data_IF_972216566398
#
_entry.id   IF_972216566398
#
_cell.length_a   1.000
_cell.length_b   1.000
_cell.length_c   1.000
_cell.angle_alpha   90.00
_cell.angle_beta   90.00
_cell.angle_gamma   90.00
#
_symmetry.space_group_name_H-M   'P 1'
#
loop_
_entity.id
_entity.type
_entity.pdbx_description
1 polymer ?
#
# COMPACT_ATOMS: atom_id res chain seq x y z
N UNK A 1 22.56 21.45 -1.45
CA UNK A 1 21.35 20.75 -0.61
C UNK A 1 20.73 19.94 -1.07
N UNK A 2 20.76 18.41 -0.60
CA UNK A 2 20.24 17.56 -1.53
C UNK A 2 18.76 17.68 -1.35
N UNK A 3 18.25 17.46 -2.78
CA UNK A 3 16.59 17.46 -3.03
C UNK A 3 16.50 15.86 -2.56
N UNK A 4 15.26 16.27 -1.36
CA UNK A 4 14.66 15.13 -0.92
C UNK A 4 13.72 15.22 -1.78
N UNK A 5 13.73 14.52 -3.14
CA UNK A 5 12.59 14.70 -4.37
C UNK A 5 11.56 14.16 -3.72
N UNK A 6 10.63 14.81 -3.03
CA UNK A 6 8.96 14.35 -3.01
C UNK A 6 8.34 14.34 -4.44
N UNK A 7 8.87 14.07 -5.03
CA UNK A 7 8.23 14.05 -6.48
C UNK A 7 6.90 14.02 -6.59
N UNK A 8 6.00 15.09 -6.33
CA UNK A 8 4.58 15.18 -6.68
C UNK A 8 4.20 14.45 -7.46
N UNK A 9 3.25 13.00 -7.63
CA UNK A 9 2.86 12.80 -8.10
C UNK A 9 1.59 12.97 -8.33
N UNK A 10 1.47 13.77 -9.90
CA UNK A 10 -0.27 14.20 -9.58
C UNK A 10 -1.26 13.72 -10.19
N UNK A 11 -2.44 13.06 -8.91
CA UNK A 11 -3.40 12.47 -8.87
C UNK A 11 -2.89 11.45 -7.58
N UNK A 12 -2.35 12.11 -6.57
CA UNK A 12 -2.63 11.51 -5.13
C UNK A 12 -3.68 11.80 -4.89
N UNK A 13 -4.69 10.66 -4.38
CA UNK A 13 -5.91 11.00 -3.27
C UNK A 13 -5.58 11.12 -2.33
N UNK A 14 -6.36 11.46 -1.28
CA UNK A 14 -6.44 12.03 -0.53
C UNK A 14 -6.18 11.05 0.67
N UNK A 15 -6.38 9.80 0.63
CA UNK A 15 -5.90 8.38 0.88
C UNK A 15 -4.52 7.76 0.88
N UNK A 16 -3.96 7.41 1.89
CA UNK A 16 -2.80 6.84 2.09
C UNK A 16 -2.66 5.54 3.62
N UNK A 17 -1.91 4.86 3.84
CA UNK A 17 -1.98 4.11 4.81
C UNK A 17 -0.50 3.09 5.01
N UNK A 18 -0.60 2.30 5.49
CA UNK A 18 0.60 1.32 5.76
C UNK A 18 -0.22 -0.04 5.81
N UNK A 19 0.08 -1.48 5.75
CA UNK A 19 -0.27 -2.78 5.84
C UNK A 19 1.11 -3.22 5.90
N UNK A 20 0.89 -4.19 6.54
CA UNK A 20 1.46 -5.57 6.77
C UNK A 20 1.59 -6.76 6.32
N UNK A 21 2.12 -7.31 5.94
CA UNK A 21 2.33 -8.55 5.29
C UNK A 21 3.43 -9.61 5.64
N UNK A 22 3.27 -10.98 5.99
CA UNK A 22 4.22 -11.93 6.05
C UNK A 22 4.50 -12.13 4.33
N UNK A 23 5.57 -12.31 4.05
CA UNK A 23 5.78 -12.78 2.59
C UNK A 23 7.61 -13.16 2.32
N UNK A 24 6.93 -14.89 2.03
CA UNK A 24 8.21 -15.19 1.41
C UNK A 24 8.27 -15.14 0.19
N UNK A 25 9.80 -14.87 -0.60
CA UNK A 25 10.47 -14.03 -1.86
C UNK A 25 10.02 -12.43 -1.84
N UNK A 26 10.13 -11.95 -3.09
CA UNK A 26 10.66 -10.70 -3.31
C UNK A 26 9.83 -9.78 -2.93
N UNK A 27 9.67 -8.32 -2.34
CA UNK A 27 8.78 -7.18 -1.72
C UNK A 27 8.20 -6.85 -2.78
N UNK A 28 7.33 -6.01 -2.53
CA UNK A 28 6.85 -5.41 -3.87
C UNK A 28 7.68 -3.65 -3.54
N UNK A 29 8.32 -3.05 -5.05
CA UNK A 29 8.78 -2.24 -5.40
C UNK A 29 8.41 -0.91 -4.87
N UNK A 30 9.30 -0.19 -4.35
CA UNK A 30 8.80 1.47 -4.14
C UNK A 30 8.60 2.26 -5.38
N UNK A 31 7.71 2.86 -5.61
CA UNK A 31 7.08 3.27 -6.94
C UNK A 31 6.61 2.50 -7.86
N UNK A 32 6.46 0.99 -7.53
CA UNK A 32 5.58 0.45 -8.24
C UNK A 32 4.14 0.64 -7.71
N UNK A 33 3.03 0.57 -8.97
CA UNK A 33 1.42 0.95 -8.81
C UNK A 33 0.98 -0.75 -8.26
N UNK A 34 0.66 -0.94 -8.20
CA UNK A 34 -0.47 -1.88 -7.66
C UNK A 34 -1.41 -2.08 -7.33
N UNK A 35 -2.82 -2.62 -7.29
CA UNK A 35 -4.20 -2.30 -7.24
C UNK A 35 -4.56 -2.99 -5.09
N UNK A 36 -5.39 -2.28 -4.86
CA UNK A 36 -6.04 -2.65 -3.25
C UNK A 36 -7.64 -3.26 -3.05
N UNK A 37 -7.52 -3.66 -2.45
CA UNK A 37 -8.73 -4.35 -2.11
C UNK A 37 -9.02 -4.19 -0.74
N UNK A 38 -10.11 -3.45 -0.37
CA UNK A 38 -10.14 -3.22 1.11
C UNK A 38 -11.25 -4.26 1.75
N UNK A 39 -11.54 -4.86 2.55
CA UNK A 39 -12.88 -5.00 3.09
C UNK A 39 -13.13 -4.79 4.13
N UNK A 40 -14.51 -3.95 3.86
CA UNK A 40 -14.97 -3.02 5.40
C UNK A 40 -15.00 -4.14 6.54
N UNK A 41 -14.52 -4.03 7.79
CA UNK A 41 -15.07 -4.72 8.64
C UNK A 41 -16.02 -4.53 9.37
N UNK A 42 -16.60 -2.93 9.15
CA UNK A 42 -17.72 -2.64 10.30
C UNK A 42 -19.53 -3.02 8.88
N UNK A 43 -19.00 -2.55 7.78
CA UNK A 43 -20.30 -3.54 6.69
C UNK A 43 -20.05 -4.64 6.25
N UNK A 44 -20.77 -5.61 6.48
CA UNK A 44 -20.83 -7.15 5.96
C UNK A 44 -21.06 -6.74 4.12
N UNK A 45 -20.21 -7.44 3.46
CA UNK A 45 -20.35 -7.32 1.98
C UNK A 45 -19.43 -6.02 1.27
N UNK A 46 -19.26 -4.95 1.96
CA UNK A 46 -18.88 -3.59 1.56
C UNK A 46 -17.27 -4.27 1.09
N UNK A 47 -16.70 -4.01 0.05
CA UNK A 47 -15.24 -3.51 0.12
C UNK A 47 -14.67 -2.68 -1.02
N UNK A 48 -13.24 -2.05 -1.06
CA UNK A 48 -13.48 -0.45 -1.60
C UNK A 48 -12.10 -1.18 -2.46
N UNK A 49 -12.34 -0.89 -3.50
CA UNK A 49 -11.21 -1.18 -4.63
C UNK A 49 -10.61 -0.13 -4.74
N UNK A 50 -8.79 -0.03 -4.79
CA UNK A 50 -8.26 1.26 -5.51
C UNK A 50 -7.07 0.97 -6.04
N UNK A 51 -6.55 2.13 -6.48
CA UNK A 51 -4.87 1.83 -6.79
C UNK A 51 -4.11 2.75 -6.20
N UNK A 52 -3.01 1.95 -5.82
CA UNK A 52 -2.10 2.75 -5.26
C UNK A 52 -0.54 2.49 -5.84
N UNK A 53 0.39 3.39 -5.13
CA UNK A 53 1.58 3.55 -5.32
C UNK A 53 2.38 2.82 -4.38
N UNK A 54 3.01 1.88 -4.09
CA UNK A 54 4.21 1.86 -2.98
C UNK A 54 5.05 3.04 -2.83
N UNK A 55 5.34 3.86 -1.35
CA UNK A 55 6.25 4.61 -1.07
C UNK A 55 7.07 4.36 -0.34
N UNK A 56 6.90 3.71 0.36
CA UNK A 56 7.59 3.01 1.40
C UNK A 56 8.03 1.36 1.43
N UNK A 57 8.96 0.87 2.12
CA UNK A 57 9.16 -0.48 2.45
C UNK A 57 9.74 -0.50 3.76
N UNK A 58 9.30 -1.30 4.94
CA UNK A 58 10.50 -1.35 6.15
C UNK A 58 10.16 -3.05 5.93
N UNK A 59 11.34 -3.95 5.94
CA UNK A 59 11.41 -5.19 6.53
C UNK A 59 11.85 -5.53 7.34
N UNK A 60 11.14 -5.98 8.04
CA UNK A 60 11.40 -6.53 9.42
C UNK A 60 12.10 -8.01 9.79
N UNK A 61 13.25 -8.81 9.96
CA UNK A 61 13.29 -9.90 9.80
C UNK A 61 13.93 -10.03 11.32
N UNK A 62 12.75 -11.08 11.59
CA UNK A 62 12.47 -12.33 13.03
C UNK A 62 13.96 -13.13 13.09
N UNK A 63 14.29 -12.94 13.82
CA UNK A 63 15.53 -14.27 13.94
C UNK A 63 15.15 -15.57 13.81
N UNK A 64 13.83 -15.93 13.35
CA UNK A 64 13.02 -16.88 13.06
C UNK A 64 13.21 -17.47 11.91
N UNK A 65 13.69 -16.36 10.79
CA UNK A 65 13.65 -16.72 9.90
C UNK A 65 12.57 -16.12 8.87
N UNK A 66 11.29 -15.78 9.25
CA UNK A 66 10.32 -15.30 8.83
C UNK A 66 10.88 -13.63 9.05
N UNK A 67 10.43 -12.81 7.79
CA UNK A 67 10.57 -11.71 7.59
C UNK A 67 9.12 -10.96 6.91
N UNK A 68 9.05 -10.02 8.09
CA UNK A 68 7.66 -9.11 8.04
C UNK A 68 7.76 -8.22 7.19
N UNK A 69 6.90 -7.64 6.30
CA UNK A 69 7.17 -6.24 5.17
C UNK A 69 5.90 -5.67 5.65
N UNK A 70 6.58 -3.99 6.30
CA UNK A 70 5.42 -3.17 5.94
C UNK A 70 5.39 -2.63 5.03
N UNK A 71 4.53 -2.07 4.56
CA UNK A 71 4.40 -1.29 3.31
C UNK A 71 3.90 0.19 3.30
N UNK A 72 4.11 1.26 2.84
CA UNK A 72 3.40 2.52 3.02
C UNK A 72 2.85 2.65 1.51
N UNK A 73 1.91 3.33 1.27
CA UNK A 73 1.45 3.25 0.07
C UNK A 73 0.25 4.93 0.36
N UNK A 74 0.28 5.27 -0.92
CA UNK A 74 -0.31 6.43 -1.45
C UNK A 74 -1.52 6.32 -2.44
N UNK A 75 -2.45 5.98 -2.64
CA UNK A 75 -3.90 6.09 -2.87
C UNK A 75 -3.25 7.05 -4.37
N UNK A 76 -3.76 6.33 -5.52
CA UNK A 76 -4.29 7.00 -6.80
C UNK A 76 -5.27 6.89 -7.17
N UNK A 77 -6.06 8.30 -7.60
CA UNK A 77 -8.07 8.64 -7.94
C UNK A 77 -8.44 7.73 -6.70
N UNK A 78 -9.45 7.91 -7.15
CA UNK A 78 -10.79 7.64 -6.26
C UNK A 78 -10.71 6.07 -5.61
N UNK A 79 -11.12 5.89 -4.40
CA UNK A 79 -11.61 4.43 -3.75
C UNK A 79 -12.83 4.15 -4.44
N UNK A 80 -13.36 3.26 -5.52
CA UNK A 80 -14.53 3.03 -5.57
C UNK A 80 -15.16 1.63 -4.71
N UNK A 81 -16.49 2.16 -3.91
CA UNK A 81 -17.35 0.84 -3.76
C UNK A 81 -17.01 -0.27 -4.62
N UNK A 82 -16.58 -1.03 -4.29
CA UNK A 82 -16.91 -2.43 -5.29
C UNK A 82 -18.55 -3.21 -4.47
N UNK A 83 -19.72 -2.69 -5.16
CA UNK A 83 -20.69 -3.50 -5.08
C UNK A 83 -20.81 -4.90 -5.29
N UNK A 84 -21.08 -5.48 -4.14
CA UNK A 84 -21.49 -7.17 -4.82
C UNK A 84 -22.52 -7.44 -5.51
#
# INVERSE_FOLDING_TARGET
ATNNARTFIPGLSSWSGTFEGVKDGAPLQVFSQTSLELAESATVTQMWLGNVVITGIHPNVSADGLVTYTYDYQGVGELVEASA
#
